data_IF_837827254913
#
_entry.id   IF_837827254913
#
_cell.length_a   1.000
_cell.length_b   1.000
_cell.length_c   1.000
_cell.angle_alpha   90.00
_cell.angle_beta   90.00
_cell.angle_gamma   90.00
#
_symmetry.space_group_name_H-M   'P 1'
#
loop_
_entity.id
_entity.type
_entity.pdbx_description
1 polymer ?
#
# COMPACT_ATOMS: atom_id res chain seq x y z
N UNK A 1 23.61 -49.26 0.87
CA UNK A 1 23.09 -50.15 0.58
C UNK A 1 21.64 -50.07 0.53
N UNK A 2 20.38 -49.97 -0.04
CA UNK A 2 18.94 -50.16 -0.22
C UNK A 2 18.28 -49.64 0.94
N UNK A 3 17.09 -49.08 0.85
CA UNK A 3 15.94 -48.92 -0.54
C UNK A 3 14.50 -48.29 0.25
N UNK A 4 14.70 -47.38 -0.13
CA UNK A 4 12.78 -46.67 -0.34
C UNK A 4 11.42 -46.97 0.42
N UNK A 5 10.44 -45.59 0.57
CA UNK A 5 9.31 -46.05 0.89
C UNK A 5 8.65 -45.73 1.70
N UNK A 6 7.65 -45.16 1.64
CA UNK A 6 6.74 -43.92 1.87
C UNK A 6 5.08 -43.94 2.35
N UNK A 7 4.47 -42.46 1.65
CA UNK A 7 3.18 -41.96 1.99
C UNK A 7 2.86 -41.85 3.84
N UNK A 8 1.59 -40.69 3.44
CA UNK A 8 0.90 -39.90 2.10
C UNK A 8 0.06 -38.47 3.21
N UNK A 9 -0.63 -38.02 2.55
CA UNK A 9 -1.82 -36.83 2.33
C UNK A 9 -1.13 -35.29 2.60
N UNK A 10 -1.90 -34.38 1.10
CA UNK A 10 -2.68 -34.55 0.31
C UNK A 10 -3.86 -33.83 0.48
N UNK A 11 -4.19 -32.54 -0.16
CA UNK A 11 -5.67 -31.57 -0.33
C UNK A 11 -4.64 -30.44 -0.67
N UNK A 12 -5.50 -30.04 -1.87
CA UNK A 12 -6.62 -30.04 -2.89
C UNK A 12 -6.03 -28.89 -4.15
N UNK A 13 -6.41 -28.08 -4.69
CA UNK A 13 -8.05 -28.73 -5.91
C UNK A 13 -7.32 -29.12 -7.29
N UNK A 14 -7.90 -29.61 -8.11
CA UNK A 14 -7.92 -29.82 -9.88
C UNK A 14 -9.24 -29.53 -10.61
N UNK A 15 -9.21 -28.96 -11.73
CA UNK A 15 -9.94 -28.76 -12.86
C UNK A 15 -11.18 -30.53 -13.35
N UNK A 16 -12.18 -29.96 -13.21
CA UNK A 16 -13.06 -31.18 -13.76
C UNK A 16 -12.96 -30.76 -15.07
N UNK A 17 -13.05 -31.55 -16.43
CA UNK A 17 -13.81 -31.66 -17.64
C UNK A 17 -14.69 -32.67 -18.02
N UNK A 18 -15.74 -32.69 -18.59
CA UNK A 18 -16.72 -33.28 -18.81
C UNK A 18 -16.93 -33.40 -20.03
N UNK A 19 -16.89 -35.20 -20.65
CA UNK A 19 -16.94 -35.24 -22.16
C UNK A 19 -18.36 -35.75 -22.20
N UNK A 20 -19.19 -35.66 -22.68
CA UNK A 20 -20.46 -36.16 -22.75
C UNK A 20 -20.62 -37.05 -24.07
N UNK A 21 -20.81 -38.77 -24.32
CA UNK A 21 -21.08 -39.25 -25.19
C UNK A 21 -22.56 -39.87 -24.88
N UNK A 22 -23.11 -39.50 -26.40
CA UNK A 22 -24.64 -40.36 -26.44
C UNK A 22 -24.49 -41.58 -27.70
N UNK A 23 -24.95 -42.37 -26.87
CA UNK A 23 -25.04 -43.84 -28.52
C UNK A 23 -26.39 -43.85 -28.41
N UNK A 24 -27.01 -43.66 -29.82
CA UNK A 24 -28.18 -44.26 -30.49
C UNK A 24 -28.06 -45.27 -31.73
N UNK A 25 -28.61 -46.23 -31.70
CA UNK A 25 -28.83 -47.79 -33.05
C UNK A 25 -29.93 -47.18 -33.62
N UNK A 26 -29.94 -47.52 -34.69
CA UNK A 26 -31.32 -48.47 -35.44
C UNK A 26 -30.55 -48.64 -36.91
N UNK A 27 -30.93 -49.65 -37.22
CA UNK A 27 -31.02 -50.11 -38.59
C UNK A 27 -31.64 -49.74 -39.62
N UNK A 28 -31.50 -49.71 -40.81
CA UNK A 28 -32.33 -50.70 -41.57
C UNK A 28 -32.13 -50.17 -43.39
N UNK A 29 -32.22 -51.23 -44.16
CA UNK A 29 -31.18 -51.09 -45.62
C UNK A 29 -32.67 -50.77 -46.75
N UNK A 30 -32.19 -49.57 -47.65
CA UNK A 30 -33.05 -49.66 -48.72
C UNK A 30 -32.37 -48.12 -49.77
N UNK A 31 -33.34 -48.79 -50.89
CA UNK A 31 -32.23 -48.16 -51.96
C UNK A 31 -32.90 -46.74 -53.01
N UNK A 32 -32.17 -46.11 -53.56
CA UNK A 32 -32.48 -44.98 -54.28
C UNK A 32 -33.55 -43.63 -54.31
N UNK A 33 -33.80 -42.31 -54.73
CA UNK A 33 -33.08 -41.83 -55.44
C UNK A 33 -32.24 -40.71 -55.05
N UNK A 34 -31.58 -40.07 -55.77
CA UNK A 34 -30.45 -38.81 -55.83
C UNK A 34 -31.52 -37.99 -55.14
N UNK A 35 -31.41 -36.72 -54.22
CA UNK A 35 -31.71 -35.55 -54.64
C UNK A 35 -30.27 -34.90 -53.85
N UNK A 36 -30.50 -33.49 -55.10
CA UNK A 36 -29.49 -32.11 -55.30
C UNK A 36 -29.38 -32.06 -54.15
N UNK A 37 -28.58 -31.92 -52.85
CA UNK A 37 -28.16 -31.43 -51.80
C UNK A 37 -27.32 -30.06 -52.21
N UNK A 38 -28.18 -28.90 -52.85
CA UNK A 38 -27.10 -27.66 -52.72
C UNK A 38 -26.24 -27.46 -51.64
N UNK A 39 -24.78 -27.83 -51.81
CA UNK A 39 -23.83 -27.99 -50.26
C UNK A 39 -24.30 -25.78 -49.72
N UNK A 40 -24.90 -25.74 -49.23
CA UNK A 40 -25.07 -24.48 -48.58
C UNK A 40 -23.47 -24.44 -47.75
N UNK A 41 -23.16 -23.38 -48.06
CA UNK A 41 -21.63 -22.72 -47.44
C UNK A 41 -22.10 -21.87 -46.47
N UNK A 42 -21.13 -22.60 -45.41
CA UNK A 42 -21.50 -22.04 -43.96
C UNK A 42 -20.93 -20.43 -43.80
N UNK A 43 -21.26 -19.46 -43.95
CA UNK A 43 -20.69 -18.49 -43.42
C UNK A 43 -19.80 -18.38 -42.28
N UNK A 44 -18.49 -18.09 -41.71
CA UNK A 44 -17.62 -18.54 -40.26
C UNK A 44 -16.91 -17.19 -40.37
N UNK A 45 -16.44 -16.46 -39.05
CA UNK A 45 -15.58 -15.74 -39.00
C UNK A 45 -14.50 -16.67 -38.33
N UNK A 46 -12.94 -16.51 -38.54
CA UNK A 46 -11.62 -16.51 -37.88
C UNK A 46 -10.88 -15.84 -37.63
N UNK A 47 -9.82 -16.29 -36.92
CA UNK A 47 -9.12 -15.28 -36.26
C UNK A 47 -7.71 -16.63 -36.13
N UNK A 48 -6.46 -15.44 -36.01
CA UNK A 48 -5.30 -16.22 -35.44
C UNK A 48 -5.22 -16.58 -33.75
N UNK A 49 -5.86 -15.60 -33.19
CA UNK A 49 -5.46 -15.77 -31.76
C UNK A 49 -6.81 -15.91 -31.16
N UNK A 50 -7.71 -16.46 -30.12
CA UNK A 50 -8.68 -16.06 -28.98
C UNK A 50 -7.87 -15.38 -27.90
N UNK A 51 -7.11 -15.01 -27.87
CA UNK A 51 -6.27 -14.34 -26.63
C UNK A 51 -5.06 -13.24 -26.83
N UNK A 52 -5.62 -11.99 -26.83
CA UNK A 52 -4.45 -11.03 -26.88
C UNK A 52 -4.12 -10.36 -25.01
N UNK A 53 -2.55 -10.92 -24.75
CA UNK A 53 -2.09 -10.32 -23.18
C UNK A 53 -0.94 -9.66 -23.71
N UNK A 54 -0.96 -8.30 -23.09
CA UNK A 54 -0.58 -7.24 -23.33
C UNK A 54 0.73 -6.71 -22.39
N UNK A 55 1.48 -6.01 -22.72
CA UNK A 55 2.69 -5.75 -21.69
C UNK A 55 2.12 -5.09 -20.61
N UNK A 56 2.59 -4.78 -19.51
CA UNK A 56 2.19 -3.47 -18.20
C UNK A 56 2.36 -2.17 -19.04
N UNK A 57 1.18 -1.47 -19.11
CA UNK A 57 1.61 0.36 -19.08
C UNK A 57 1.74 1.12 -18.27
N UNK A 58 1.86 2.02 -18.02
CA UNK A 58 1.55 3.18 -17.16
C UNK A 58 -0.01 3.93 -17.80
N UNK A 59 -0.51 4.13 -15.93
CA UNK A 59 -1.97 4.99 -17.10
C UNK A 59 -1.65 6.12 -17.70
N UNK A 60 -3.31 7.03 -18.48
CA UNK A 60 -2.91 7.77 -19.95
C UNK A 60 -1.58 7.12 -20.67
N UNK A 61 -1.07 6.06 -20.60
CA UNK A 61 -0.25 6.24 -22.36
C UNK A 61 -0.85 4.68 -22.75
N UNK A 62 -0.63 4.46 -23.98
CA UNK A 62 -0.95 3.39 -25.17
C UNK A 62 0.66 2.39 -25.06
N UNK A 63 -0.33 1.08 -25.10
CA UNK A 63 0.90 -0.10 -25.07
C UNK A 63 1.38 0.08 -26.35
N UNK A 64 2.39 -0.82 -26.64
CA UNK A 64 2.94 -1.27 -27.64
C UNK A 64 1.50 -2.00 -28.44
N UNK A 65 1.55 -1.98 -29.68
CA UNK A 65 0.58 -2.43 -30.75
C UNK A 65 0.38 -4.07 -31.04
N UNK A 66 -0.77 -5.07 -30.90
CA UNK A 66 -0.63 -6.11 -31.20
C UNK A 66 -1.70 -6.45 -32.54
N UNK A 67 -1.04 -6.92 -33.22
CA UNK A 67 -2.18 -7.76 -34.67
C UNK A 67 -2.81 -8.86 -34.42
N UNK A 68 -4.06 -8.81 -34.41
CA UNK A 68 -4.98 -9.89 -34.89
C UNK A 68 -5.66 -9.88 -36.47
N UNK A 69 -5.18 -10.82 -36.74
CA UNK A 69 -5.41 -11.55 -38.52
C UNK A 69 -6.69 -12.23 -38.08
N UNK A 70 -8.06 -11.25 -38.72
CA UNK A 70 -9.09 -11.37 -38.93
C UNK A 70 -9.82 -12.14 -40.35
N UNK A 71 -10.16 -13.14 -40.13
CA UNK A 71 -10.78 -13.84 -42.16
C UNK A 71 -12.31 -13.99 -42.07
N UNK A 72 -13.12 -13.84 -42.74
CA UNK A 72 -14.38 -14.38 -42.99
C UNK A 72 -14.02 -15.52 -44.34
N UNK A 73 -14.79 -16.46 -44.08
CA UNK A 73 -15.19 -17.05 -45.16
C UNK A 73 -16.91 -17.21 -45.55
N UNK A 74 -17.25 -17.15 -46.72
CA UNK A 74 -18.22 -16.93 -46.98
C UNK A 74 -19.36 -15.91 -46.67
N UNK A 75 -19.03 -14.79 -46.28
CA UNK A 75 -19.46 -13.56 -45.79
C UNK A 75 -20.05 -13.04 -46.77
N UNK A 76 -21.02 -12.12 -47.06
CA UNK A 76 -21.64 -11.41 -48.06
C UNK A 76 -22.25 -10.09 -47.70
N UNK A 77 -21.78 -9.73 -45.97
CA UNK A 77 -21.81 -8.94 -45.18
C UNK A 77 -20.25 -8.57 -44.81
N UNK A 78 -20.51 -7.10 -43.97
CA UNK A 78 -19.26 -6.33 -42.96
C UNK A 78 -18.94 -7.74 -42.00
N UNK A 79 -17.56 -7.08 -41.55
CA UNK A 79 -17.87 -8.32 -40.25
C UNK A 79 -17.41 -6.51 -39.69
N UNK A 80 -18.38 -6.93 -38.31
CA UNK A 80 -18.61 -5.42 -36.98
C UNK A 80 -17.23 -6.21 -36.19
N UNK A 81 -16.38 -5.68 -35.30
CA UNK A 81 -15.73 -6.11 -34.33
C UNK A 81 -15.58 -4.82 -33.39
N UNK A 82 -16.65 -5.24 -32.10
CA UNK A 82 -16.40 -4.30 -31.19
C UNK A 82 -16.06 -4.90 -29.62
N UNK A 83 -14.72 -3.65 -29.31
CA UNK A 83 -13.98 -3.83 -27.97
C UNK A 83 -14.72 -3.43 -26.56
N UNK A 84 -13.84 -3.67 -25.52
CA UNK A 84 -14.25 -2.78 -23.86
C UNK A 84 -13.17 -2.99 -23.01
N UNK A 85 -13.45 -2.29 -22.05
CA UNK A 85 -12.44 -2.20 -20.94
C UNK A 85 -11.00 -1.49 -21.39
N UNK A 86 -11.26 -0.72 -22.45
CA UNK A 86 -9.68 0.21 -22.16
C UNK A 86 -9.25 -0.40 -23.64
N UNK A 87 -9.18 -0.95 -24.40
CA UNK A 87 -8.37 -1.97 -25.56
C UNK A 87 -9.23 -1.27 -26.83
N UNK A 88 -8.29 -0.54 -27.57
CA UNK A 88 -8.84 -0.46 -28.82
C UNK A 88 -8.74 -0.57 -30.29
N UNK A 89 -9.22 -0.46 -31.48
CA UNK A 89 -8.97 -1.11 -32.59
C UNK A 89 -8.66 -0.28 -33.88
N UNK A 90 -7.81 -0.53 -34.75
CA UNK A 90 -7.92 -0.40 -35.46
C UNK A 90 -7.27 -0.69 -36.93
N UNK A 91 -7.10 -0.31 -38.29
CA UNK A 91 -7.04 -0.68 -39.75
C UNK A 91 -5.74 -0.55 -40.08
N UNK A 92 -5.45 0.85 -39.85
CA UNK A 92 -4.26 1.45 -40.46
C UNK A 92 -3.49 1.63 -39.43
N UNK A 93 -2.91 1.32 -38.16
CA UNK A 93 -2.37 1.32 -37.50
C UNK A 93 -2.27 2.54 -36.65
N UNK A 94 -3.33 3.40 -37.15
CA UNK A 94 -3.06 5.08 -36.19
C UNK A 94 -4.11 6.08 -35.77
N UNK A 95 -5.22 5.71 -36.08
CA UNK A 95 -6.55 5.85 -35.86
C UNK A 95 -7.07 4.78 -34.88
N UNK A 96 -7.58 4.49 -33.53
CA UNK A 96 -7.63 3.58 -32.79
C UNK A 96 -9.11 3.99 -31.99
N UNK A 97 -10.15 2.85 -32.46
CA UNK A 97 -11.53 3.25 -31.47
C UNK A 97 -11.92 1.87 -31.28
N UNK A 98 -12.62 1.60 -30.65
CA UNK A 98 -13.67 0.86 -29.68
C UNK A 98 -14.31 0.24 -30.63
N UNK A 99 -14.74 0.74 -31.71
CA UNK A 99 -15.76 -0.02 -32.84
C UNK A 99 -15.09 0.26 -34.25
N UNK A 100 -14.96 -0.92 -34.53
CA UNK A 100 -14.40 -1.14 -36.07
C UNK A 100 -14.99 -1.74 -37.03
N UNK A 101 -15.13 -1.97 -38.07
CA UNK A 101 -15.77 -2.76 -39.48
C UNK A 101 -14.51 -2.87 -40.63
N UNK A 102 -14.79 -3.88 -40.61
CA UNK A 102 -14.18 -4.84 -42.11
C UNK A 102 -15.09 -4.84 -43.27
N UNK A 103 -15.05 -3.90 -43.99
CA UNK A 103 -15.79 -3.46 -45.11
C UNK A 103 -16.29 -5.19 -46.14
N UNK A 104 -17.28 -5.27 -46.50
CA UNK A 104 -17.92 -6.94 -47.15
C UNK A 104 -17.00 -7.19 -48.20
N UNK A 105 -16.36 -6.11 -48.78
CA UNK A 105 -15.12 -6.36 -49.72
C UNK A 105 -13.90 -7.39 -49.48
N UNK A 106 -13.65 -6.96 -48.17
CA UNK A 106 -12.05 -7.14 -47.73
C UNK A 106 -12.67 -8.46 -46.71
N UNK A 107 -14.07 -8.60 -45.96
CA UNK A 107 -14.49 -9.38 -45.08
C UNK A 107 -13.74 -11.16 -45.17
N UNK A 108 -13.63 -11.20 -46.73
CA UNK A 108 -13.22 -12.56 -46.85
C UNK A 108 -12.22 -13.19 -47.14
N UNK A 109 -10.81 -11.87 -46.83
CA UNK A 109 -9.64 -11.83 -47.41
C UNK A 109 -8.84 -11.89 -45.67
N UNK A 110 -7.84 -11.85 -45.54
CA UNK A 110 -6.67 -11.94 -44.48
C UNK A 110 -7.00 -10.53 -44.23
N UNK A 111 -7.32 -9.54 -42.87
CA UNK A 111 -7.89 -8.21 -42.02
C UNK A 111 -6.63 -8.44 -41.39
N UNK A 112 -5.81 -7.72 -41.37
CA UNK A 112 -4.52 -7.11 -40.18
C UNK A 112 -5.70 -6.01 -39.06
N UNK A 113 -5.70 -6.50 -37.90
CA UNK A 113 -6.80 -5.98 -37.06
C UNK A 113 -5.51 -5.42 -36.16
N UNK A 114 -4.88 -4.26 -36.15
CA UNK A 114 -4.49 -3.62 -34.92
C UNK A 114 -4.65 -3.33 -33.40
N UNK A 115 -4.42 -3.79 -32.63
CA UNK A 115 -4.78 -3.82 -31.09
C UNK A 115 -3.99 -3.44 -30.22
N UNK A 116 -4.49 -1.50 -29.14
CA UNK A 116 -3.68 -1.70 -28.53
C UNK A 116 -4.48 -1.71 -27.09
N UNK A 117 -4.21 -0.95 -26.10
CA UNK A 117 -4.41 -1.15 -24.75
C UNK A 117 -4.01 0.19 -24.00
N UNK A 118 -5.30 0.97 -23.41
CA UNK A 118 -5.28 2.35 -22.93
C UNK A 118 -6.03 2.24 -21.89
N UNK A 119 -5.72 2.94 -20.47
CA UNK A 119 -6.77 3.03 -19.29
C UNK A 119 -6.44 4.29 -18.89
N UNK A 120 -6.91 5.30 -18.14
CA UNK A 120 -7.01 6.11 -17.18
C UNK A 120 -6.87 5.47 -15.71
N UNK A 121 -7.55 4.27 -15.83
CA UNK A 121 -7.72 3.66 -14.06
C UNK A 121 -6.80 2.52 -13.67
N UNK A 122 -5.79 2.32 -12.71
CA UNK A 122 -4.60 1.46 -12.58
C UNK A 122 -4.99 0.26 -12.39
N UNK A 123 -4.26 -1.07 -12.15
CA UNK A 123 -5.08 -2.25 -12.24
C UNK A 123 -5.37 -3.22 -13.39
N UNK A 124 -5.03 -4.39 -13.43
CA UNK A 124 -5.56 -5.39 -14.38
C UNK A 124 -7.07 -4.94 -15.20
N UNK A 125 -7.11 -5.54 -16.53
CA UNK A 125 -7.91 -5.07 -17.12
C UNK A 125 -8.03 -6.31 -17.89
N UNK A 126 -9.58 -6.84 -17.63
CA UNK A 126 -9.99 -7.91 -18.82
C UNK A 126 -10.93 -7.50 -19.54
N UNK A 127 -10.33 -7.55 -21.16
CA UNK A 127 -11.50 -7.10 -22.05
C UNK A 127 -11.84 -8.35 -22.88
N UNK A 128 -13.10 -7.85 -24.00
CA UNK A 128 -12.56 -8.89 -24.86
C UNK A 128 -13.31 -8.32 -26.33
N UNK A 129 -12.49 -8.52 -27.31
CA UNK A 129 -13.05 -8.40 -28.89
C UNK A 129 -14.27 -9.13 -29.34
N UNK A 130 -15.49 -8.51 -29.53
CA UNK A 130 -16.44 -9.28 -29.68
C UNK A 130 -16.54 -9.30 -31.68
N UNK A 131 -16.45 -10.09 -32.51
CA UNK A 131 -16.71 -9.79 -34.06
C UNK A 131 -17.94 -10.24 -34.65
N UNK A 132 -18.96 -9.74 -35.37
CA UNK A 132 -20.09 -10.43 -35.81
C UNK A 132 -20.26 -9.95 -36.93
N UNK A 133 -20.41 -11.11 -37.75
CA UNK A 133 -21.35 -10.83 -39.44
C UNK A 133 -22.54 -11.61 -39.95
N UNK A 134 -23.48 -10.97 -40.43
CA UNK A 134 -24.40 -11.59 -40.77
C UNK A 134 -24.54 -13.14 -41.22
N UNK A 135 -25.22 -14.24 -40.80
CA UNK A 135 -25.25 -15.74 -40.55
C UNK A 135 -24.46 -16.52 -40.56
N UNK A 136 -22.96 -15.47 -39.80
CA UNK A 136 -21.98 -16.31 -38.92
C UNK A 136 -22.23 -15.99 -37.94
N UNK A 137 -21.85 -17.39 -37.01
CA UNK A 137 -21.40 -17.34 -35.69
C UNK A 137 -20.13 -16.17 -34.95
N UNK A 138 -20.77 -15.40 -33.97
CA UNK A 138 -19.46 -14.71 -33.43
C UNK A 138 -18.81 -15.43 -32.93
N UNK A 139 -17.73 -14.49 -33.01
CA UNK A 139 -16.48 -15.35 -32.20
C UNK A 139 -15.93 -14.15 -31.35
N UNK A 140 -15.07 -14.62 -30.17
CA UNK A 140 -14.64 -13.64 -29.23
C UNK A 140 -13.09 -13.63 -29.21
N UNK A 141 -12.74 -12.75 -28.83
CA UNK A 141 -10.86 -12.49 -28.45
C UNK A 141 -10.79 -12.34 -26.93
N UNK A 142 -10.50 -12.69 -26.34
CA UNK A 142 -10.68 -12.25 -25.18
C UNK A 142 -9.13 -11.19 -24.83
N UNK A 143 -9.21 -10.04 -24.08
CA UNK A 143 -8.29 -9.69 -23.96
C UNK A 143 -7.80 -9.02 -22.59
N UNK A 144 -6.29 -8.77 -22.41
CA UNK A 144 -5.41 -8.56 -20.83
C UNK A 144 -4.78 -7.99 -20.94
N UNK A 145 -4.57 -6.82 -20.14
CA UNK A 145 -3.99 -5.63 -20.33
C UNK A 145 -3.65 -5.55 -18.29
N UNK A 146 -2.73 -4.42 -18.08
CA UNK A 146 -2.42 -3.91 -16.80
C UNK A 146 -1.74 -2.58 -16.89
N UNK A 147 -2.22 -1.45 -15.79
CA UNK A 147 -1.61 -0.45 -16.10
C UNK A 147 -0.90 -0.08 -14.40
N UNK A 148 -0.33 0.61 -14.52
CA UNK A 148 0.73 1.11 -13.40
C UNK A 148 0.27 2.45 -13.14
N UNK A 149 0.67 2.83 -11.88
CA UNK A 149 0.16 4.42 -11.69
C UNK A 149 1.52 5.54 -11.98
N UNK A 150 1.37 6.43 -12.34
CA UNK A 150 2.81 7.42 -12.64
C UNK A 150 3.30 7.75 -10.93
N UNK A 151 4.68 6.98 -11.01
CA UNK A 151 4.95 7.70 -9.67
C UNK A 151 6.58 8.71 -9.93
N UNK A 152 6.60 9.80 -9.29
CA UNK A 152 7.48 11.03 -8.64
C UNK A 152 8.28 10.17 -7.56
N UNK A 153 9.34 10.04 -7.80
CA UNK A 153 10.08 9.35 -6.86
C UNK A 153 11.46 10.50 -6.15
N UNK A 154 11.51 10.73 -5.07
CA UNK A 154 12.40 11.88 -4.70
C UNK A 154 13.40 11.13 -3.21
N UNK A 155 14.97 10.51 -3.47
CA UNK A 155 15.62 10.68 -2.72
C UNK A 155 15.88 12.01 -1.89
N UNK A 156 15.90 11.63 -0.81
CA UNK A 156 16.12 12.46 -0.04
C UNK A 156 17.67 12.38 0.94
N UNK A 157 17.39 11.98 2.16
CA UNK A 157 18.46 11.20 3.06
C UNK A 157 18.89 10.11 1.90
N UNK A 158 20.55 10.48 1.60
CA UNK A 158 21.07 9.03 1.23
C UNK A 158 22.58 8.82 1.55
N UNK A 159 22.11 7.48 2.04
CA UNK A 159 23.23 6.73 2.83
C UNK A 159 23.61 7.41 3.81
N UNK A 160 22.27 8.52 4.98
CA UNK A 160 22.77 9.33 6.05
C UNK A 160 23.28 8.80 6.65
N UNK A 161 24.60 9.26 7.38
CA UNK A 161 25.45 8.87 8.89
C UNK A 161 24.89 8.68 9.93
N UNK A 162 24.07 8.08 10.81
CA UNK A 162 23.91 8.09 12.20
C UNK A 162 23.97 7.62 13.00
N UNK A 163 24.97 8.24 13.70
CA UNK A 163 25.36 7.09 15.33
C UNK A 163 25.93 8.40 16.24
N UNK A 164 26.33 7.59 17.16
CA UNK A 164 26.69 8.23 18.42
C UNK A 164 28.51 8.00 18.58
N UNK A 165 29.12 9.30 19.47
CA UNK A 165 30.21 9.77 19.40
C UNK A 165 31.10 9.74 18.04
N UNK A 166 32.54 9.45 18.51
CA UNK A 166 33.47 9.80 17.08
C UNK A 166 32.84 10.91 16.20
N UNK A 167 32.46 12.19 16.47
CA UNK A 167 32.23 12.90 15.59
C UNK A 167 30.81 12.77 15.24
N UNK A 168 30.24 11.33 14.95
CA UNK A 168 28.56 11.50 14.66
C UNK A 168 27.64 12.08 15.08
N UNK A 169 26.57 12.17 14.56
CA UNK A 169 25.41 12.88 15.27
C UNK A 169 24.27 11.97 15.09
N UNK A 170 23.22 11.30 16.39
CA UNK A 170 22.28 10.45 16.78
C UNK A 170 21.02 11.26 15.43
N UNK A 171 21.20 12.44 14.49
CA UNK A 171 19.78 12.72 13.99
C UNK A 171 20.61 14.39 12.95
N UNK A 172 20.01 13.93 11.56
CA UNK A 172 20.01 14.93 10.47
C UNK A 172 19.08 15.61 9.83
N UNK A 173 19.46 17.21 9.85
CA UNK A 173 18.05 17.90 9.69
C UNK A 173 18.48 18.26 8.24
N UNK A 174 17.89 18.40 7.08
CA UNK A 174 18.42 19.01 5.55
C UNK A 174 16.57 19.35 4.85
N UNK A 175 16.96 20.40 3.81
CA UNK A 175 15.83 20.87 3.46
C UNK A 175 16.10 20.37 1.61
N UNK A 176 14.94 19.46 1.65
CA UNK A 176 14.56 18.97 -0.03
C UNK A 176 13.71 19.08 -1.01
N UNK A 177 13.82 19.17 -1.71
CA UNK A 177 12.66 19.53 -3.27
C UNK A 177 11.79 18.56 -3.83
N UNK A 178 11.02 18.53 -2.89
CA UNK A 178 9.97 17.24 -3.34
C UNK A 178 8.59 17.65 -4.21
N UNK A 179 7.93 17.10 -4.53
CA UNK A 179 6.87 17.41 -5.55
C UNK A 179 6.48 18.22 -5.45
N UNK A 180 5.85 19.35 -5.94
CA UNK A 180 5.61 20.88 -5.80
C UNK A 180 3.73 20.89 -6.29
N UNK A 181 3.18 19.93 -7.09
CA UNK A 181 1.81 19.96 -7.35
C UNK A 181 1.38 18.98 -6.99
N UNK A 182 0.33 19.30 -5.43
CA UNK A 182 -0.12 17.97 -5.12
C UNK A 182 -1.56 17.67 -5.24
N UNK A 183 -1.87 18.38 -6.39
CA UNK A 183 -3.50 18.21 -7.33
C UNK A 183 -3.90 17.24 -7.85
N UNK A 184 -3.00 16.18 -8.61
CA UNK A 184 -3.53 14.79 -8.93
C UNK A 184 -2.88 13.64 -7.75
N UNK A 185 -1.95 14.06 -6.93
CA UNK A 185 -1.78 13.12 -5.99
C UNK A 185 -2.55 12.57 -5.16
N UNK A 186 -2.70 11.09 -5.25
CA UNK A 186 -3.70 10.26 -4.07
C UNK A 186 -2.50 9.86 -2.83
N UNK A 187 -1.38 9.65 -3.34
CA UNK A 187 -0.86 8.66 -2.44
C UNK A 187 0.45 9.28 -2.45
N UNK A 188 0.80 9.53 -0.97
CA UNK A 188 2.13 9.58 -0.76
C UNK A 188 3.15 8.41 0.25
N UNK A 189 3.88 7.95 -0.43
CA UNK A 189 4.97 6.51 0.38
C UNK A 189 6.61 7.38 1.02
N UNK A 190 6.66 6.59 2.19
CA UNK A 190 7.59 7.00 2.86
C UNK A 190 8.41 5.98 2.72
N UNK A 191 9.85 5.24 1.96
CA UNK A 191 11.01 4.05 2.43
C UNK A 191 11.68 4.54 3.70
N UNK A 192 12.45 3.91 4.33
CA UNK A 192 13.60 3.92 4.77
C UNK A 192 14.64 2.82 4.83
N UNK A 193 14.79 3.01 4.49
CA UNK A 193 16.41 1.83 4.01
C UNK A 193 17.59 2.07 5.08
N UNK A 194 17.74 0.64 5.77
CA UNK A 194 18.50 0.95 6.69
C UNK A 194 20.11 -0.14 5.90
N UNK A 195 21.60 0.78 6.10
CA UNK A 195 22.72 -0.27 5.77
C UNK A 195 23.46 -0.10 6.99
N UNK A 196 24.43 -1.70 6.88
CA UNK A 196 25.56 -1.48 7.75
C UNK A 196 26.50 -0.55 7.26
N UNK A 197 26.96 0.59 7.76
CA UNK A 197 28.42 1.08 7.94
C UNK A 197 29.40 0.28 7.63
N UNK A 198 30.82 0.27 7.18
CA UNK A 198 31.64 -0.61 7.21
C UNK A 198 31.86 -0.78 8.55
N UNK A 199 32.44 -1.67 9.58
CA UNK A 199 32.26 -2.17 10.38
C UNK A 199 31.13 -2.83 10.74
N UNK A 200 30.09 -2.77 10.40
CA UNK A 200 28.63 -3.40 10.58
C UNK A 200 27.66 -2.39 11.60
N UNK A 201 26.36 -3.13 11.77
CA UNK A 201 25.29 -2.02 11.93
C UNK A 201 25.76 -2.03 13.47
N UNK A 202 24.50 -0.70 14.01
CA UNK A 202 24.60 -1.06 15.91
C UNK A 202 23.81 -2.90 16.15
N UNK A 203 24.28 -3.05 17.35
CA UNK A 203 23.92 -4.46 17.39
C UNK A 203 22.71 -4.62 18.18
N UNK A 204 21.68 -3.08 18.24
CA UNK A 204 20.75 -3.17 19.17
C UNK A 204 19.51 -2.77 18.73
N UNK A 205 18.22 -3.21 18.96
CA UNK A 205 16.65 -2.46 18.51
C UNK A 205 16.82 -0.96 18.76
N UNK A 206 17.19 0.00 18.33
CA UNK A 206 16.85 0.95 18.69
C UNK A 206 15.81 1.67 18.40
N UNK A 207 15.05 2.73 19.00
CA UNK A 207 14.29 3.81 18.42
C UNK A 207 14.42 4.78 17.25
N UNK A 208 14.11 4.76 15.78
CA UNK A 208 14.29 5.91 15.42
C UNK A 208 12.64 6.54 14.53
N UNK A 209 12.91 7.92 14.33
CA UNK A 209 11.95 8.42 13.07
C UNK A 209 12.05 9.46 12.17
N UNK A 210 11.04 9.66 11.23
CA UNK A 210 11.21 10.31 10.34
C UNK A 210 10.12 11.41 10.67
N UNK A 211 10.76 12.73 10.63
CA UNK A 211 9.63 14.23 10.99
C UNK A 211 9.68 15.15 9.95
N UNK A 212 9.03 15.46 9.57
CA UNK A 212 8.66 16.89 8.79
C UNK A 212 8.60 18.10 9.98
N UNK A 213 9.33 19.44 9.45
CA UNK A 213 9.13 20.44 9.87
C UNK A 213 8.13 21.17 9.66
N UNK A 214 7.35 21.91 9.69
CA UNK A 214 5.79 22.91 9.75
C UNK A 214 7.12 23.80 9.63
N UNK A 215 6.67 24.50 8.13
CA UNK A 215 7.54 25.79 7.60
C UNK A 215 6.87 27.24 8.42
N UNK A 216 5.34 26.77 8.87
CA UNK A 216 4.91 27.83 9.69
C UNK A 216 5.69 28.33 11.01
N UNK A 217 5.77 27.03 11.48
CA UNK A 217 6.18 27.37 13.47
C UNK A 217 6.58 26.09 13.77
N UNK A 218 7.94 26.11 12.76
CA UNK A 218 9.06 24.87 13.08
C UNK A 218 8.95 23.92 14.02
N UNK A 219 7.71 22.97 14.50
CA UNK A 219 6.83 22.37 15.32
C UNK A 219 7.69 20.90 14.06
N UNK A 220 7.73 20.26 14.96
CA UNK A 220 8.41 18.60 14.33
C UNK A 220 7.09 17.61 13.72
N UNK A 221 6.92 17.38 12.65
CA UNK A 221 5.59 16.13 12.84
C UNK A 221 6.36 14.87 12.45
N UNK A 222 5.76 13.91 13.11
CA UNK A 222 6.77 12.51 12.94
C UNK A 222 5.52 12.20 11.53
N UNK A 223 6.37 11.42 10.44
CA UNK A 223 5.84 10.94 9.63
C UNK A 223 5.52 9.67 9.39
N UNK A 224 6.71 8.85 10.28
CA UNK A 224 6.69 7.25 10.64
C UNK A 224 7.97 6.92 11.79
N UNK A 225 7.86 5.82 12.10
CA UNK A 225 8.40 5.40 13.34
C UNK A 225 9.15 4.17 13.25
N UNK A 226 9.87 3.56 13.38
CA UNK A 226 10.50 2.08 13.04
C UNK A 226 11.32 2.19 14.50
N UNK A 227 11.79 0.55 14.64
CA UNK A 227 12.78 0.28 16.18
C UNK A 227 13.65 -0.74 14.91
N UNK A 228 14.89 -0.39 14.79
CA UNK A 228 15.99 -1.18 13.98
C UNK A 228 15.94 -2.72 13.94
N UNK A 229 16.87 -3.55 13.55
CA UNK A 229 16.89 -4.51 13.54
C UNK A 229 18.42 -4.87 14.61
N UNK A 230 18.19 -5.81 15.39
CA UNK A 230 19.30 -6.48 15.92
C UNK A 230 20.30 -7.04 14.93
N UNK A 231 21.46 -6.27 14.94
CA UNK A 231 22.91 -6.55 14.50
C UNK A 231 23.20 -6.55 12.93
N UNK A 232 22.06 -6.15 11.92
CA UNK A 232 21.66 -6.38 10.55
C UNK A 232 20.73 -4.61 10.23
N UNK A 233 20.96 -4.20 9.03
CA UNK A 233 20.23 -3.90 8.18
C UNK A 233 18.89 -4.51 7.20
N UNK A 234 18.11 -3.61 6.84
CA UNK A 234 16.64 -4.03 6.32
C UNK A 234 16.81 -4.65 4.86
N UNK A 235 17.60 -5.15 4.58
CA UNK A 235 17.49 -5.50 3.05
C UNK A 235 17.36 -6.83 2.75
N UNK A 236 16.45 -7.65 3.81
CA UNK A 236 15.31 -8.52 2.99
C UNK A 236 14.33 -7.41 2.53
N UNK A 237 14.23 -6.67 2.69
CA UNK A 237 13.00 -5.49 1.95
C UNK A 237 13.95 -4.52 0.85
N UNK A 238 13.19 -4.74 -0.24
CA UNK A 238 13.99 -4.26 -1.55
C UNK A 238 14.36 -2.63 -1.38
N UNK A 239 13.10 -2.08 -0.84
CA UNK A 239 13.11 -0.93 -0.07
C UNK A 239 13.25 -0.23 0.96
N UNK A 240 13.57 -1.67 2.29
CA UNK A 240 13.47 -0.92 2.89
C UNK A 240 11.60 -1.00 3.72
N UNK A 241 11.80 -0.04 5.34
CA UNK A 241 10.28 0.16 5.48
C UNK A 241 9.68 0.85 4.68
N UNK A 242 8.52 0.40 4.54
CA UNK A 242 7.42 1.44 3.95
C UNK A 242 6.32 2.37 4.63
N UNK A 243 5.87 3.01 4.39
CA UNK A 243 5.37 4.35 5.70
C UNK A 243 4.39 4.87 4.17
N UNK A 244 2.51 4.90 5.00
CA UNK A 244 1.80 5.72 4.25
C UNK A 244 1.99 6.97 4.99
N UNK A 245 2.17 8.29 4.21
CA UNK A 245 2.54 9.32 4.89
C UNK A 245 2.16 10.69 4.11
N UNK A 246 0.61 10.51 3.26
CA UNK A 246 -0.53 11.22 2.34
C UNK A 246 -0.90 11.78 3.28
N UNK A 247 -1.63 11.71 4.76
CA UNK A 247 -1.58 12.21 5.62
C UNK A 247 -1.01 14.44 5.62
N UNK A 248 0.31 13.77 5.51
CA UNK A 248 1.29 14.78 5.78
C UNK A 248 1.28 15.85 4.22
N UNK A 249 0.50 15.81 2.94
CA UNK A 249 1.37 16.14 1.62
C UNK A 249 1.00 17.40 1.32
N UNK A 250 0.22 18.30 2.36
CA UNK A 250 0.45 19.34 2.57
C UNK A 250 1.70 20.14 2.88
N UNK A 251 2.51 19.46 3.81
CA UNK A 251 3.54 19.69 3.82
C UNK A 251 4.74 19.20 3.25
N UNK A 252 4.86 18.04 2.58
CA UNK A 252 5.41 17.51 1.50
C UNK A 252 5.59 17.92 0.36
N UNK A 253 5.68 19.32 0.02
CA UNK A 253 5.72 19.66 -0.92
C UNK A 253 6.47 20.96 -1.06
N UNK A 254 6.78 20.76 -2.74
CA UNK A 254 8.32 21.59 -2.90
C UNK A 254 9.67 21.76 -1.68
N UNK A 255 9.93 22.81 -1.45
CA UNK A 255 11.21 23.02 -0.55
C UNK A 255 10.59 22.54 0.92
N UNK A 256 10.77 21.22 1.58
CA UNK A 256 10.63 20.64 2.77
C UNK A 256 11.51 19.93 3.29
N UNK A 257 11.78 20.75 4.32
CA UNK A 257 12.96 20.09 5.71
C UNK A 257 12.37 19.21 6.51
N UNK A 258 13.30 18.00 6.30
CA UNK A 258 13.34 16.46 6.95
C UNK A 258 14.45 16.45 8.56
N UNK A 259 14.00 15.88 9.60
CA UNK A 259 14.63 15.55 10.40
C UNK A 259 14.84 14.20 9.94
N UNK A 260 16.07 12.96 10.64
CA UNK A 260 16.13 11.78 10.63
C UNK A 260 16.25 11.59 11.79
N UNK A 261 16.57 10.28 13.12
CA UNK A 261 16.62 10.18 14.25
C UNK A 261 17.00 8.96 14.37
N UNK A 262 18.00 8.25 14.72
CA UNK A 262 18.34 7.00 15.34
C UNK A 262 18.59 7.24 16.58
N UNK A 263 18.05 6.44 17.62
CA UNK A 263 18.42 6.28 19.59
C UNK A 263 20.07 5.45 19.25
N UNK A 264 20.52 5.40 18.25
CA UNK A 264 21.94 4.56 18.82
C UNK A 264 22.60 4.86 19.47
N UNK A 265 23.60 3.99 20.42
CA UNK A 265 24.44 4.91 21.24
C UNK A 265 26.20 4.61 21.05
N UNK A 266 26.21 4.05 19.98
CA UNK A 266 27.37 3.32 19.31
C UNK A 266 27.67 4.54 18.41
N UNK A 267 29.40 3.89 17.82
CA UNK A 267 30.13 4.59 16.71
C UNK A 267 29.35 3.73 15.42
N UNK A 268 28.99 2.61 15.87
CA UNK A 268 28.47 1.86 14.55
C UNK A 268 27.20 2.35 13.89
N UNK A 269 26.42 2.52 14.65
CA UNK A 269 25.15 3.09 14.27
C UNK A 269 24.69 2.61 12.38
N UNK A 270 23.68 3.60 12.32
CA UNK A 270 23.40 3.00 10.49
C UNK A 270 23.78 4.21 9.75
N UNK A 271 24.11 3.68 8.23
CA UNK A 271 23.50 4.67 7.09
C UNK A 271 22.04 4.22 6.57
N UNK A 272 21.45 5.50 6.29
CA UNK A 272 19.88 5.51 6.24
C UNK A 272 19.39 6.26 4.74
N UNK A 273 19.26 5.55 3.65
CA UNK A 273 18.40 6.13 2.60
C UNK A 273 17.22 6.45 3.27
N UNK A 274 16.55 7.50 2.59
CA UNK A 274 14.75 8.02 2.77
C UNK A 274 14.88 8.26 1.61
N UNK A 275 13.73 8.00 0.94
CA UNK A 275 12.88 8.09 -0.14
C UNK A 275 11.52 8.03 -0.51
N UNK A 276 11.11 9.14 -1.20
CA UNK A 276 9.33 9.33 -1.18
C UNK A 276 9.00 8.93 -2.70
N UNK A 277 7.88 8.38 -2.79
CA UNK A 277 7.03 7.77 -3.78
C UNK A 277 5.62 8.84 -3.83
N UNK A 278 5.92 9.96 -4.80
CA UNK A 278 4.36 10.15 -4.99
C UNK A 278 3.54 9.94 -6.25
N UNK A 279 2.38 9.38 -6.15
CA UNK A 279 1.63 8.37 -6.53
C UNK A 279 0.28 9.16 -7.18
N UNK A 280 0.74 9.83 -8.58
CA UNK A 280 -0.56 10.51 -9.15
C UNK A 280 -1.57 9.09 -9.16
N UNK A 281 -2.77 9.66 -9.26
CA UNK A 281 -4.18 9.07 -8.96
C UNK A 281 -4.95 10.32 -9.14
N UNK A 282 -6.19 9.52 -8.30
CA UNK A 282 -7.27 10.63 -8.01
C UNK A 282 -7.70 10.73 -5.92
N UNK A 283 -6.79 11.58 -5.88
CA UNK A 283 -6.98 11.67 -4.42
C UNK A 283 -8.75 12.28 -3.61
N UNK A 284 -8.79 11.53 -2.31
CA UNK A 284 -9.97 11.22 -2.08
C UNK A 284 -10.29 12.43 -1.78
N UNK A 285 -9.77 13.88 -1.43
CA UNK A 285 -9.89 14.91 -1.31
C UNK A 285 -9.09 15.67 -2.33
N UNK A 286 -8.78 16.78 -2.55
CA UNK A 286 -8.32 17.70 -3.02
C UNK A 286 -6.98 18.69 -1.85
N UNK A 287 -7.76 19.08 -0.66
CA UNK A 287 -6.74 19.79 0.30
C UNK A 287 -6.70 19.05 1.19
N UNK A 288 -5.54 18.96 2.21
CA UNK A 288 -5.18 18.27 3.73
C UNK A 288 -4.76 19.08 4.23
N UNK A 289 -5.12 19.12 5.69
CA UNK A 289 -4.47 20.11 6.56
C UNK A 289 -4.63 18.79 7.65
N UNK A 290 -2.89 19.08 8.69
CA UNK A 290 -3.09 18.60 9.58
C UNK A 290 -2.45 19.05 11.22
N UNK A 291 -2.42 18.92 12.44
CA UNK A 291 -1.76 19.51 13.02
C UNK A 291 -1.58 18.74 14.36
N UNK A 292 -0.43 18.27 15.20
CA UNK A 292 -0.10 18.19 16.31
C UNK A 292 -1.23 17.68 17.44
N UNK A 293 -1.61 17.12 18.31
CA UNK A 293 -2.45 16.99 19.36
C UNK A 293 -1.59 16.69 20.53
N UNK A 294 -0.82 15.73 20.47
CA UNK A 294 0.39 15.35 21.28
C UNK A 294 1.89 14.88 20.47
N UNK A 295 2.83 15.41 20.96
CA UNK A 295 3.95 15.09 20.40
C UNK A 295 5.15 14.59 21.41
N UNK A 296 4.98 13.47 21.78
CA UNK A 296 5.70 12.69 23.08
C UNK A 296 6.89 11.82 22.65
N UNK A 297 7.65 12.03 21.62
CA UNK A 297 8.29 11.04 20.09
C UNK A 297 9.31 11.59 19.84
N UNK A 298 10.39 12.49 20.78
CA UNK A 298 11.69 12.64 20.39
C UNK A 298 12.62 11.74 20.26
N UNK A 299 12.62 10.75 21.64
CA UNK A 299 13.42 9.62 21.91
C UNK A 299 12.60 8.43 22.59
N UNK A 300 12.56 7.17 22.67
CA UNK A 300 11.52 5.38 23.30
C UNK A 300 11.55 6.60 24.89
N UNK A 301 12.51 6.61 25.44
CA UNK A 301 12.27 7.41 27.00
C UNK A 301 12.34 8.85 27.21
N UNK A 302 11.62 9.59 25.86
CA UNK A 302 11.46 10.87 26.30
C UNK A 302 9.63 10.69 26.42
N UNK A 303 9.64 9.45 26.15
CA UNK A 303 7.60 9.47 25.80
C UNK A 303 7.19 9.63 26.94
N UNK A 304 5.94 9.54 27.61
CA UNK A 304 5.00 10.13 28.73
C UNK A 304 5.66 8.54 29.88
N UNK A 305 5.94 9.20 30.89
CA UNK A 305 6.49 8.02 32.06
C UNK A 305 4.95 7.17 32.28
N UNK A 306 5.09 5.95 32.60
CA UNK A 306 3.99 4.75 32.77
C UNK A 306 4.28 4.06 33.99
N UNK A 307 2.58 4.72 34.55
CA UNK A 307 2.55 3.75 35.83
C UNK A 307 3.08 4.43 37.34
N UNK A 308 3.82 5.88 36.66
CA UNK A 308 4.00 6.72 38.05
C UNK A 308 2.94 8.33 37.51
N UNK A 309 3.08 9.07 38.46
CA UNK A 309 2.76 10.80 38.25
C UNK A 309 3.98 11.39 37.21
N UNK A 310 2.89 12.37 36.76
CA UNK A 310 3.89 12.92 35.68
C UNK A 310 2.81 14.38 35.13
N UNK A 311 3.68 15.34 34.84
CA UNK A 311 3.05 16.53 34.15
C UNK A 311 3.33 16.75 32.87
N UNK A 312 3.09 15.73 31.85
CA UNK A 312 2.80 15.60 30.72
C UNK A 312 1.15 15.44 30.46
N UNK A 313 0.88 16.41 29.41
CA UNK A 313 -0.43 17.23 29.44
C UNK A 313 -0.85 15.70 28.02
N UNK A 314 -1.81 15.13 28.15
CA UNK A 314 -2.40 14.40 27.46
C UNK A 314 -4.02 14.95 27.32
N UNK A 315 -4.34 16.04 27.78
CA UNK A 315 -5.47 16.66 27.43
C UNK A 315 -5.50 17.66 26.49
N UNK A 316 -6.31 17.30 25.40
CA UNK A 316 -6.15 19.07 24.67
C UNK A 316 -7.70 19.26 24.23
N UNK A 317 -7.77 20.83 23.52
CA UNK A 317 -9.09 21.26 22.80
C UNK A 317 -8.67 21.26 21.28
N UNK A 318 -9.48 20.40 20.99
CA UNK A 318 -9.38 20.33 19.65
C UNK A 318 -10.43 21.09 18.39
N UNK A 319 -10.55 22.33 17.85
CA UNK A 319 -11.59 22.92 16.54
C UNK A 319 -11.38 22.33 15.54
N UNK A 320 -12.37 21.88 14.73
CA UNK A 320 -11.92 21.13 13.28
C UNK A 320 -12.91 22.34 12.73
N UNK A 321 -11.90 22.75 11.31
CA UNK A 321 -12.65 23.95 10.28
C UNK A 321 -14.14 23.41 10.03
N UNK A 322 -14.77 24.19 9.86
CA UNK A 322 -16.18 24.12 8.81
C UNK A 322 -16.41 23.61 7.75
N UNK A 323 -15.91 23.60 6.88
CA UNK A 323 -15.56 22.99 5.79
C UNK A 323 -14.91 21.80 5.98
N UNK A 324 -14.52 20.75 6.81
CA UNK A 324 -14.09 19.87 7.06
C UNK A 324 -15.22 18.77 6.68
N UNK A 325 -14.45 17.72 5.03
CA UNK A 325 -15.47 16.73 5.00
C UNK A 325 -14.78 15.38 5.14
N UNK A 326 -13.46 15.13 5.94
CA UNK A 326 -12.92 13.99 6.60
C UNK A 326 -12.58 14.44 7.67
N UNK A 327 -12.75 13.88 8.72
CA UNK A 327 -11.69 14.60 9.65
C UNK A 327 -11.26 13.16 10.67
N UNK A 328 -9.71 12.68 10.86
CA UNK A 328 -9.61 11.52 11.16
C UNK A 328 -8.34 11.90 12.84
N UNK A 329 -7.97 10.99 13.10
CA UNK A 329 -6.75 10.82 14.18
C UNK A 329 -5.76 10.03 13.65
N UNK A 330 -4.32 10.42 13.74
CA UNK A 330 -3.21 9.64 13.30
C UNK A 330 -2.45 9.63 14.65
N UNK A 331 -2.09 7.98 15.10
CA UNK A 331 -1.35 7.97 16.50
C UNK A 331 0.01 7.00 16.25
N UNK A 332 0.76 7.39 15.90
CA UNK A 332 2.04 6.36 16.60
C UNK A 332 2.53 6.08 18.44
N UNK A 333 2.39 5.06 18.72
CA UNK A 333 2.55 4.50 19.86
C UNK A 333 3.70 3.48 19.80
N UNK A 334 4.42 3.57 20.68
CA UNK A 334 5.45 2.53 21.64
C UNK A 334 6.07 2.38 22.74
N UNK A 335 5.96 1.53 23.39
CA UNK A 335 6.10 1.45 24.78
C UNK A 335 7.83 0.99 24.84
N UNK A 336 8.64 1.52 25.69
CA UNK A 336 9.46 1.18 26.31
C UNK A 336 10.14 0.42 27.86
N UNK A 337 10.71 -0.10 28.16
CA UNK A 337 11.17 -0.09 29.13
C UNK A 337 10.77 -2.03 29.38
N UNK A 338 11.18 -2.50 30.98
CA UNK A 338 10.81 -3.70 31.52
C UNK A 338 10.51 -3.49 33.21
N UNK A 339 9.96 -2.51 33.37
CA UNK A 339 9.57 -2.01 34.90
C UNK A 339 8.76 -3.10 35.16
N UNK A 340 8.20 -3.22 36.87
CA UNK A 340 7.36 -3.94 37.40
C UNK A 340 6.57 -3.39 38.55
N UNK A 341 5.32 -4.45 38.21
CA UNK A 341 5.31 -5.77 38.76
C UNK A 341 4.90 -6.18 36.95
N UNK A 342 5.58 -7.34 36.59
CA UNK A 342 5.20 -7.49 35.31
C UNK A 342 3.73 -8.22 35.78
N UNK A 343 2.97 -8.60 34.64
CA UNK A 343 1.37 -9.12 34.12
C UNK A 343 1.43 -10.42 34.41
N UNK A 344 0.78 -10.86 35.59
CA UNK A 344 0.76 -11.99 36.80
C UNK A 344 0.30 -13.35 35.29
N UNK A 345 -0.38 -13.29 34.41
CA UNK A 345 -1.37 -13.86 33.62
C UNK A 345 0.02 -14.52 32.12
N UNK A 346 0.83 -13.33 32.32
CA UNK A 346 2.02 -13.60 31.01
C UNK A 346 3.60 -13.63 31.20
N UNK A 347 3.68 -13.18 32.72
CA UNK A 347 5.03 -12.21 33.40
C UNK A 347 5.71 -11.41 32.50
N UNK A 348 5.15 -10.60 31.82
CA UNK A 348 5.76 -9.01 31.46
C UNK A 348 5.71 -7.83 31.57
N UNK A 349 6.84 -7.15 31.88
CA UNK A 349 6.86 -6.37 32.63
C UNK A 349 6.42 -4.85 31.63
N UNK A 350 6.27 -3.92 32.04
CA UNK A 350 6.03 -2.89 30.92
C UNK A 350 7.20 -1.84 30.72
N UNK A 351 7.00 -0.65 29.84
CA UNK A 351 5.92 -0.93 28.45
C UNK A 351 6.63 -1.59 26.85
N UNK A 352 7.56 -2.19 27.29
CA UNK A 352 7.86 -3.14 25.94
C UNK A 352 7.28 -4.38 25.94
N UNK A 353 7.26 -4.82 27.47
CA UNK A 353 6.81 -6.24 27.03
C UNK A 353 5.17 -6.51 27.58
N UNK A 354 4.61 -5.80 28.50
CA UNK A 354 3.19 -5.63 29.04
C UNK A 354 2.11 -5.19 28.14
N UNK A 355 0.94 -6.21 27.57
CA UNK A 355 0.10 -5.64 26.40
C UNK A 355 -0.79 -4.74 27.33
N UNK A 356 -1.39 -3.98 26.63
CA UNK A 356 -1.99 -3.05 27.15
C UNK A 356 -3.03 -2.66 25.89
N UNK A 357 -4.72 -1.43 26.07
CA UNK A 357 -5.37 -1.60 25.66
C UNK A 357 -5.49 0.02 25.89
N UNK A 358 -5.13 0.79 25.38
CA UNK A 358 -5.04 2.50 25.63
C UNK A 358 -6.24 3.27 25.09
N UNK A 359 -7.09 4.04 25.61
CA UNK A 359 -8.29 5.20 24.62
C UNK A 359 -8.02 6.61 24.33
N UNK A 360 -8.61 6.75 23.69
CA UNK A 360 -8.57 8.23 23.11
C UNK A 360 -10.38 8.08 23.75
N UNK A 361 -10.75 9.25 24.32
CA UNK A 361 -11.39 9.85 24.98
C UNK A 361 -11.97 11.17 23.89
N UNK A 362 -13.35 11.31 23.65
CA UNK A 362 -13.68 12.78 23.02
C UNK A 362 -14.60 12.96 24.09
N UNK A 363 -14.74 14.31 24.33
CA UNK A 363 -15.22 15.09 25.09
C UNK A 363 -15.60 13.91 26.41
N UNK A 364 -14.98 13.27 27.07
CA UNK A 364 -14.46 12.38 28.12
C UNK A 364 -15.32 11.14 28.24
N UNK A 365 -15.81 10.78 27.04
CA UNK A 365 -16.02 9.14 26.51
C UNK A 365 -14.67 8.61 25.54
N UNK A 366 -15.06 7.20 26.11
CA UNK A 366 -13.44 6.74 25.26
C UNK A 366 -14.34 5.92 23.63
N UNK A 367 -13.85 6.76 22.97
CA UNK A 367 -14.29 6.46 21.13
C UNK A 367 -13.53 5.75 20.52
N UNK A 368 -12.09 5.78 20.95
CA UNK A 368 -11.04 5.03 19.97
C UNK A 368 -9.71 4.05 21.00
N UNK A 369 -9.46 2.72 20.13
CA UNK A 369 -9.05 2.41 21.09
C UNK A 369 -7.87 1.44 20.63
N UNK A 370 -6.45 1.89 21.39
CA UNK A 370 -4.91 1.03 20.68
C UNK A 370 -4.94 0.33 21.70
N UNK A 371 -5.55 -1.35 21.11
CA UNK A 371 -4.50 -2.81 21.86
C UNK A 371 -3.22 -2.49 21.29
N UNK A 372 -2.46 -2.45 22.28
CA UNK A 372 -0.68 -2.53 22.43
C UNK A 372 -0.48 -3.97 22.26
N UNK A 373 -0.72 -5.19 21.03
CA UNK A 373 -0.56 -6.66 21.62
C UNK A 373 0.89 -7.39 20.76
N UNK A 374 0.62 -8.68 20.68
CA UNK A 374 1.47 -8.82 19.64
C UNK A 374 0.98 -8.56 18.29
N UNK A 375 2.11 -8.68 17.46
CA UNK A 375 2.15 -8.23 16.04
C UNK A 375 2.38 -9.07 15.12
N UNK A 376 3.13 -10.57 15.79
CA UNK A 376 3.87 -11.17 14.75
C UNK A 376 5.19 -11.36 14.84
N UNK A 377 6.05 -10.82 15.73
CA UNK A 377 7.89 -10.73 15.41
C UNK A 377 8.04 -11.66 14.96
N UNK A 378 8.02 -12.81 15.16
CA UNK A 378 8.93 -14.37 14.43
C UNK A 378 8.29 -14.29 12.83
N UNK A 379 7.39 -13.37 12.69
CA UNK A 379 7.22 -13.33 11.18
C UNK A 379 7.49 -12.28 10.29
N UNK A 380 8.65 -11.72 10.88
CA UNK A 380 9.15 -10.30 10.26
C UNK A 380 10.30 -10.81 9.02
N UNK A 381 9.81 -10.09 8.33
CA UNK A 381 10.45 -10.65 6.94
C UNK A 381 11.98 -9.91 6.98
N UNK A 382 12.15 -9.36 8.06
CA UNK A 382 13.81 -8.99 8.40
C UNK A 382 14.38 -10.04 9.58
N UNK A 383 14.28 -11.16 8.78
CA UNK A 383 14.73 -12.42 9.87
C UNK A 383 15.95 -12.84 10.47
N UNK A 384 17.20 -11.98 10.03
CA UNK A 384 18.41 -12.62 10.12
C UNK A 384 19.44 -11.73 11.15
N UNK A 385 18.05 -11.24 12.39
CA UNK A 385 18.22 -10.23 13.28
C UNK A 385 18.93 -11.35 14.13
N UNK A 386 19.52 -12.44 14.08
CA UNK A 386 19.65 -13.35 15.15
C UNK A 386 21.74 -13.17 15.47
N UNK A 387 21.96 -12.92 16.71
CA UNK A 387 21.31 -13.91 18.02
C UNK A 387 20.57 -12.61 19.06
N UNK A 388 19.89 -10.81 18.14
CA UNK A 388 19.35 -10.85 19.08
C UNK A 388 18.02 -11.27 18.95
N UNK A 389 17.49 -11.30 20.36
CA UNK A 389 15.93 -11.39 20.58
C UNK A 389 14.49 -10.77 19.97
N UNK A 390 14.83 -11.22 18.79
CA UNK A 390 14.47 -10.43 17.95
C UNK A 390 12.66 -11.23 17.53
N UNK A 391 12.44 -12.27 17.83
CA UNK A 391 11.17 -13.10 17.43
C UNK A 391 9.94 -13.19 18.26
N UNK A 392 10.31 -12.63 19.89
CA UNK A 392 9.44 -12.38 20.75
C UNK A 392 8.40 -11.35 20.66
N UNK A 393 7.03 -11.21 20.61
CA UNK A 393 6.32 -10.03 20.22
C UNK A 393 6.46 -9.36 21.63
N UNK A 394 6.39 -7.61 21.12
CA UNK A 394 6.47 -6.36 22.46
C UNK A 394 4.85 -6.27 22.00
N UNK A 395 4.26 -4.99 22.72
CA UNK A 395 3.46 -4.44 23.19
C UNK A 395 2.98 -3.97 22.32
N UNK A 396 2.59 -3.85 20.93
CA UNK A 396 2.55 -3.11 19.44
C UNK A 396 3.50 -2.67 18.52
N UNK A 397 4.75 -3.23 18.61
CA UNK A 397 6.04 -3.43 17.89
C UNK A 397 6.83 -4.31 17.20
N UNK A 398 7.73 -4.20 16.72
CA UNK A 398 8.59 -5.63 16.76
C UNK A 398 9.73 -5.00 16.45
N UNK A 399 11.60 -5.31 16.92
CA UNK A 399 12.49 -5.17 16.27
C UNK A 399 12.78 -5.63 14.78
N UNK A 400 12.59 -4.51 14.19
CA UNK A 400 13.68 -4.42 12.19
C UNK A 400 12.27 -4.41 11.95
N UNK A 401 11.29 -3.33 12.61
CA UNK A 401 9.92 -3.42 11.71
C UNK A 401 9.78 -1.66 12.08
N UNK A 402 8.68 -1.41 11.22
CA UNK A 402 7.63 0.38 11.47
C UNK A 402 6.68 -0.26 12.44
N UNK A 403 6.65 1.48 13.55
CA UNK A 403 5.78 0.84 14.88
C UNK A 403 4.38 1.10 13.68
N UNK A 404 3.04 0.54 14.05
CA UNK A 404 2.20 0.47 13.18
C UNK A 404 1.06 2.21 13.15
N UNK A 405 1.13 2.46 12.45
CA UNK A 405 0.57 3.71 12.48
C UNK A 405 -1.14 3.57 12.70
N UNK A 406 -1.49 4.35 13.54
CA UNK A 406 -2.98 3.95 13.89
C UNK A 406 -3.98 4.86 13.46
N UNK A 407 -4.73 5.14 12.87
CA UNK A 407 -6.10 5.58 12.37
C UNK A 407 -7.48 5.39 12.53
N UNK A 408 -7.76 6.54 13.35
CA UNK A 408 -8.96 6.93 13.92
C UNK A 408 -10.10 7.64 12.68
N UNK A 409 -11.22 7.01 12.22
CA UNK A 409 -12.13 7.85 11.97
C UNK A 409 -13.40 8.03 12.15
N UNK A 410 -13.37 9.46 12.28
CA UNK A 410 -14.80 9.88 13.19
C UNK A 410 -15.91 9.21 12.22
N UNK A 411 -16.87 8.40 13.05
CA UNK A 411 -18.18 7.68 11.96
C UNK A 411 -18.90 9.08 11.96
N UNK A 412 -19.10 10.23 12.58
CA UNK A 412 -20.25 11.11 12.35
C UNK A 412 -19.41 12.32 12.66
N UNK A 413 -19.56 13.36 11.47
CA UNK A 413 -18.90 14.44 10.74
C UNK A 413 -18.66 15.53 12.10
N UNK A 414 -17.62 15.76 12.45
CA UNK A 414 -17.23 16.46 13.00
C UNK A 414 -16.73 18.48 12.97
N UNK A 415 -17.15 18.26 11.97
CA UNK A 415 -17.07 19.82 11.44
C UNK A 415 -17.67 20.82 12.17
N UNK A 416 -16.24 22.05 12.10
CA UNK A 416 -17.00 23.44 12.86
C UNK A 416 -17.24 22.73 14.14
N UNK A 417 -16.61 21.85 14.85
CA UNK A 417 -17.08 21.16 15.90
C UNK A 417 -15.51 21.82 17.03
N UNK A 418 -15.83 21.75 18.29
CA UNK A 418 -14.57 22.12 19.37
C UNK A 418 -14.97 21.08 20.08
N UNK A 419 -13.89 19.69 20.40
CA UNK A 419 -14.33 18.46 21.37
C UNK A 419 -12.94 19.00 22.34
N UNK A 420 -12.96 18.18 23.85
CA UNK A 420 -12.02 17.75 24.19
C UNK A 420 -11.37 16.58 24.01
N UNK A 421 -10.09 16.15 23.51
CA UNK A 421 -9.32 15.16 23.53
C UNK A 421 -8.51 15.06 24.58
N UNK A 422 -8.35 13.42 25.28
CA UNK A 422 -7.45 12.94 25.90
C UNK A 422 -6.83 11.68 25.52
N UNK A 423 -5.38 11.55 25.34
CA UNK A 423 -5.23 10.42 25.26
C UNK A 423 -5.02 9.22 26.45
N UNK A 424 -5.48 8.46 26.78
CA UNK A 424 -5.93 7.54 28.24
C UNK A 424 -5.31 6.32 28.15
N UNK A 425 -4.20 6.63 29.08
CA UNK A 425 -3.57 4.85 28.92
C UNK A 425 -3.65 3.87 30.20
N UNK A 426 -4.42 3.00 29.99
CA UNK A 426 -4.35 1.91 30.36
C UNK A 426 -3.58 1.79 31.84
N UNK A 427 -4.86 1.75 32.83
CA UNK A 427 -3.96 1.63 34.26
C UNK A 427 -3.36 0.52 34.99
N UNK A 428 -1.71 1.10 34.93
CA UNK A 428 -1.03 0.28 35.68
C UNK A 428 -0.14 1.37 37.20
N UNK A 429 0.73 0.58 37.52
CA UNK A 429 1.56 0.96 38.78
C UNK A 429 2.30 0.92 38.22
N UNK A 430 3.34 1.35 38.58
CA UNK A 430 5.26 1.06 38.90
C UNK A 430 5.66 0.63 40.47
N UNK A 431 5.46 -0.75 40.81
CA UNK A 431 6.58 -0.71 42.30
C UNK A 431 7.69 0.18 42.29
N UNK A 432 8.08 0.24 41.14
CA UNK A 432 9.76 1.22 41.41
C UNK A 432 10.87 -0.05 41.73
N UNK A 433 10.64 -1.38 41.27
CA UNK A 433 11.40 -2.43 41.89
C UNK A 433 12.43 -2.97 40.72
N UNK A 434 12.07 -2.14 39.23
CA UNK A 434 12.41 -2.82 38.20
C UNK A 434 12.87 -1.82 36.89
N UNK A 435 13.50 -0.47 37.26
CA UNK A 435 13.19 0.50 36.31
C UNK A 435 11.91 1.48 35.80
N UNK A 436 11.85 1.95 34.83
CA UNK A 436 11.08 2.97 34.28
C UNK A 436 10.33 2.39 33.00
N UNK A 437 9.31 2.85 32.91
CA UNK A 437 8.39 2.76 31.57
C UNK A 437 8.30 4.04 30.77
N UNK A 438 8.16 3.87 29.92
CA UNK A 438 7.56 5.06 28.82
C UNK A 438 6.83 4.52 27.68
N UNK A 439 5.94 5.65 27.20
CA UNK A 439 4.92 5.48 25.94
C UNK A 439 6.10 6.42 25.30
N UNK A 440 6.42 6.69 24.44
CA UNK A 440 6.62 7.53 23.25
C UNK A 440 5.71 7.18 22.44
N UNK A 441 4.95 8.90 22.00
CA UNK A 441 3.07 8.69 21.42
C UNK A 441 3.23 10.19 20.71
N UNK A 442 2.97 10.13 19.77
CA UNK A 442 2.68 11.12 18.87
C UNK A 442 0.83 10.95 18.39
N UNK A 443 0.29 12.10 17.87
CA UNK A 443 -1.01 12.09 17.82
C UNK A 443 -1.40 13.51 17.09
N UNK A 444 -2.07 13.27 16.05
CA UNK A 444 -2.26 14.32 15.06
C UNK A 444 -3.41 14.61 14.56
N UNK A 445 -4.57 15.56 14.47
CA UNK A 445 -5.32 15.43 13.94
C UNK A 445 -5.45 15.69 12.58
N UNK A 446 -5.80 14.93 11.07
CA UNK A 446 -5.72 15.49 9.92
C UNK A 446 -7.35 15.48 9.58
N UNK A 447 -7.47 17.01 9.06
CA UNK A 447 -9.09 17.22 7.95
C UNK A 447 -8.71 17.30 6.27
N UNK A 448 -9.71 16.95 5.63
CA UNK A 448 -9.85 16.51 4.01
C UNK A 448 -10.67 17.51 3.61
N UNK A 449 -10.76 18.57 2.71
CA UNK A 449 -12.00 18.58 1.64
C UNK A 449 -11.36 19.00 0.32
N UNK A 450 -12.52 18.81 -0.28
CA UNK A 450 -12.43 19.25 -1.79
C UNK A 450 -12.52 21.32 -2.04
N UNK A 451 -12.62 21.40 -0.97
CA UNK A 451 -12.28 23.31 -0.92
C UNK A 451 -11.21 23.45 0.02
N UNK A 452 -10.47 24.46 -0.33
CA UNK A 452 -9.27 24.81 0.57
C UNK A 452 -9.85 24.81 2.06
N UNK A 453 -8.79 23.68 3.14
CA UNK A 453 -9.14 23.67 4.12
C UNK A 453 -7.67 24.57 4.97
N UNK A 454 -7.83 25.18 6.61
CA UNK A 454 -6.86 25.61 7.23
C UNK A 454 -6.89 23.72 8.23
N UNK A 455 -5.67 24.16 9.06
CA UNK A 455 -5.44 23.63 10.11
C UNK A 455 -6.47 23.49 10.99
N UNK A 456 -6.58 22.52 11.55
CA UNK A 456 -7.52 22.41 12.93
C UNK A 456 -6.74 23.45 14.10
N UNK A 457 -7.89 23.37 14.92
CA UNK A 457 -6.93 24.32 15.95
C UNK A 457 -6.65 23.54 17.48
N UNK A 458 -5.72 23.66 17.82
CA UNK A 458 -5.16 22.69 19.08
C UNK A 458 -4.90 23.61 19.89
N UNK A 459 -5.52 23.64 20.63
CA UNK A 459 -4.93 24.38 22.41
C UNK A 459 -5.32 23.24 23.78
N UNK A 460 -4.43 23.56 24.76
CA UNK A 460 -4.54 23.18 26.22
C UNK A 460 -5.57 23.60 26.65
#
# INVERSE_FOLDING_TARGET
MKLTKLKTNLGFIMSALILLLFAGCSDDDSNTPATTTGTTTTSTITVNSTLLSFPDAIVNTTTEVKELIVKGVNLNSQIDLTSTNGFEMSLDGVNFSDNLQIDAASANTDTVVYVNFYTEVVGSKNGTISLSSANAANVNVSLYGNASPVIHNYVTFNQQRLAFGSGFNQSHTETFNLHADQSNIETVKMYVKLTCPTGGCDEWDVYANVKVVDPTTGNLYELGRYITPYWNDNSQLDRGFEFDVTDFKSLLTGATELRIRTECWNDKGYEVTVDFDFIEGTPDYLYYAVSPVIAYDDWSSSGVPYGVAHNFDLDKTVTIPANAESTHLRTIISGWGHATPADSATNRPCAEWCFRTHNIKINGANTFEHYMGPIGCSSNPVNNQSPGNWSADRAGWCPGMAVPTRKDVFNTSVAGSTFTFEYDYEDWTNDGANGDAFYATSTFVVVKSNSPISAPVVTN
#
